data_IF_744998305891
#
_entry.id   IF_744998305891
#
_cell.length_a   1.000
_cell.length_b   1.000
_cell.length_c   1.000
_cell.angle_alpha   90.00
_cell.angle_beta   90.00
_cell.angle_gamma   90.00
#
_symmetry.space_group_name_H-M   'P 1'
#
loop_
_entity.id
_entity.type
_entity.pdbx_description
1 polymer ?
#
# COMPACT_ATOMS: atom_id res chain seq x y z
N UNK A 1 17.21 3.23 20.83
CA UNK A 1 15.75 2.39 20.31
C UNK A 1 14.85 2.36 19.91
N UNK A 2 14.55 2.31 18.41
CA UNK A 2 13.46 2.47 18.25
C UNK A 2 11.81 2.04 19.05
N UNK A 3 10.96 2.96 19.27
CA UNK A 3 9.93 2.21 19.93
C UNK A 3 8.64 2.08 19.01
N UNK A 4 8.21 0.72 19.49
CA UNK A 4 7.10 0.26 18.32
C UNK A 4 5.74 1.10 18.83
N UNK A 5 5.12 1.27 17.47
CA UNK A 5 4.08 2.35 17.17
C UNK A 5 2.97 1.53 16.64
N UNK A 6 2.35 1.91 17.53
CA UNK A 6 0.49 1.45 17.77
C UNK A 6 -0.61 1.90 16.42
N UNK A 7 -0.08 1.38 15.35
CA UNK A 7 -1.24 2.59 14.80
C UNK A 7 -2.69 1.84 15.25
N UNK A 8 -2.86 0.94 15.46
CA UNK A 8 -4.06 0.90 15.73
C UNK A 8 -4.72 1.59 16.54
N UNK A 9 -4.06 2.01 17.11
CA UNK A 9 -4.76 3.19 18.45
C UNK A 9 -4.68 4.70 17.52
N UNK A 10 -4.31 5.01 16.56
CA UNK A 10 -4.13 6.53 15.93
C UNK A 10 -5.15 6.51 14.88
N UNK A 11 -6.07 5.30 14.41
CA UNK A 11 -7.20 5.36 13.55
C UNK A 11 -7.96 6.35 14.00
N UNK A 12 -8.00 7.52 13.41
CA UNK A 12 -9.41 8.63 14.05
C UNK A 12 -10.46 8.74 13.14
N UNK A 13 -11.21 9.40 12.36
CA UNK A 13 -12.04 9.51 11.81
C UNK A 13 -11.87 9.58 10.74
N UNK A 14 -10.31 9.71 9.82
CA UNK A 14 -10.19 8.93 8.47
C UNK A 14 -10.38 7.47 8.20
N UNK A 15 -10.30 6.89 9.08
CA UNK A 15 -10.17 5.38 9.40
C UNK A 15 -8.84 4.58 8.63
N UNK A 16 -7.54 5.85 8.97
CA UNK A 16 -6.17 5.24 8.68
C UNK A 16 -5.25 6.12 9.50
N UNK A 17 -4.32 5.34 9.51
CA UNK A 17 -3.22 6.12 10.16
C UNK A 17 -1.58 5.32 9.88
N UNK A 18 -0.95 6.04 9.72
CA UNK A 18 0.75 5.64 9.27
C UNK A 18 1.80 5.66 9.74
N UNK A 19 2.73 4.92 9.64
CA UNK A 19 3.81 5.30 10.14
C UNK A 19 4.64 5.67 8.58
N UNK A 20 5.51 7.05 8.85
CA UNK A 20 6.28 7.68 7.49
C UNK A 20 7.87 7.75 8.13
N UNK A 21 8.08 7.81 6.90
CA UNK A 21 9.90 8.18 7.29
C UNK A 21 10.01 9.13 8.44
N UNK A 22 9.45 10.25 8.18
CA UNK A 22 9.27 11.32 8.74
C UNK A 22 9.47 11.04 10.60
N UNK A 23 8.46 10.16 10.71
CA UNK A 23 8.87 9.60 12.31
C UNK A 23 9.69 7.82 12.13
N UNK A 24 9.51 7.50 11.03
CA UNK A 24 10.46 6.04 11.31
C UNK A 24 12.07 6.27 11.31
N UNK A 25 12.68 7.30 10.60
CA UNK A 25 13.58 7.42 10.16
C UNK A 25 13.79 6.37 8.92
N UNK A 26 12.69 5.73 8.25
CA UNK A 26 13.30 4.93 7.14
C UNK A 26 13.49 6.17 6.15
N UNK A 27 14.13 5.65 4.76
CA UNK A 27 14.16 6.89 3.58
C UNK A 27 13.18 6.51 2.51
N UNK A 28 12.53 5.30 2.63
CA UNK A 28 12.19 4.84 1.07
C UNK A 28 10.82 4.09 1.61
N UNK A 29 10.31 3.83 3.03
CA UNK A 29 9.13 3.01 3.13
C UNK A 29 8.73 3.53 3.84
N UNK A 30 6.98 3.22 3.60
CA UNK A 30 6.08 3.63 4.80
C UNK A 30 5.10 2.31 4.79
N UNK A 31 4.15 2.41 5.93
CA UNK A 31 2.93 1.41 6.16
C UNK A 31 1.96 2.17 6.17
N UNK A 32 0.66 2.38 5.91
CA UNK A 32 -0.34 2.46 6.25
C UNK A 32 -1.38 1.22 6.85
N UNK A 33 -1.79 1.32 7.82
CA UNK A 33 -2.82 0.56 8.22
C UNK A 33 -4.38 1.20 8.26
N UNK A 34 -5.74 0.67 7.52
CA UNK A 34 -6.40 1.14 7.28
C UNK A 34 -7.75 -0.21 8.08
N UNK A 35 -8.94 0.90 8.38
CA UNK A 35 -10.14 0.09 9.00
C UNK A 35 -11.37 0.54 8.45
N UNK A 36 -11.86 -0.22 7.86
CA UNK A 36 -13.30 -0.04 7.32
C UNK A 36 -14.31 -0.57 8.05
N UNK A 37 -15.33 0.69 8.59
CA UNK A 37 -16.39 0.14 9.43
C UNK A 37 -17.40 -0.98 8.23
N UNK A 38 -18.36 -2.07 9.28
CA UNK A 38 -18.76 -3.03 8.04
C UNK A 38 -19.49 -2.31 6.96
N UNK A 39 -19.88 -2.89 6.21
CA UNK A 39 -20.01 -2.74 5.02
C UNK A 39 -19.78 -1.21 4.18
N UNK A 40 -18.27 -0.30 4.83
CA UNK A 40 -18.19 1.07 4.31
C UNK A 40 -17.58 0.34 2.83
N UNK A 41 -18.11 1.27 2.14
CA UNK A 41 -17.47 1.56 0.89
C UNK A 41 -16.88 2.89 0.08
N UNK A 42 -16.00 2.44 -1.04
CA UNK A 42 -15.78 3.41 -1.88
C UNK A 42 -14.44 4.62 -1.10
N UNK A 43 -14.09 3.74 -0.82
CA UNK A 43 -12.39 3.92 -0.12
C UNK A 43 -11.02 4.12 -1.35
N UNK A 44 -10.86 5.00 -0.94
CA UNK A 44 -9.95 5.19 -2.43
C UNK A 44 -8.60 4.87 -1.98
N UNK A 45 -7.83 4.00 -2.68
CA UNK A 45 -6.73 3.74 -2.34
C UNK A 45 -5.95 4.23 -3.81
N UNK A 46 -4.63 4.97 -3.99
CA UNK A 46 -4.04 5.31 -4.51
C UNK A 46 -2.77 5.99 -4.48
N UNK A 47 -1.72 4.81 -5.00
CA UNK A 47 -0.61 5.47 -5.02
C UNK A 47 0.04 6.49 -5.07
N UNK A 48 0.96 7.06 -4.80
CA UNK A 48 1.43 8.48 -5.25
C UNK A 48 2.18 8.52 -6.44
N UNK A 49 3.12 9.41 -6.91
CA UNK A 49 3.87 9.49 -8.06
C UNK A 49 5.40 8.64 -7.41
N UNK A 50 6.25 8.17 -8.14
CA UNK A 50 7.23 7.39 -8.10
C UNK A 50 7.23 6.57 -6.68
N UNK A 51 5.71 5.44 -6.13
CA UNK A 51 5.59 4.52 -5.13
C UNK A 51 4.60 3.71 -6.22
N UNK A 52 5.50 2.43 -4.99
CA UNK A 52 4.57 1.28 -5.61
C UNK A 52 3.43 0.88 -4.27
N UNK A 53 2.82 0.13 -4.11
CA UNK A 53 2.24 -0.21 -2.38
C UNK A 53 1.53 -1.83 -2.60
N UNK A 54 1.74 -2.25 -1.77
CA UNK A 54 1.15 -3.45 -1.55
C UNK A 54 -0.10 -3.57 -0.41
N UNK A 55 -1.32 -3.74 -0.97
CA UNK A 55 -2.38 -3.96 -0.39
C UNK A 55 -2.30 -5.37 0.37
N UNK A 56 -2.58 -5.96 1.89
CA UNK A 56 -2.59 -6.83 2.36
C UNK A 56 -3.55 -6.99 3.03
N UNK A 57 -4.79 -8.00 3.16
CA UNK A 57 -6.04 -7.87 4.00
C UNK A 57 -5.83 -8.67 5.33
N UNK A 58 -5.75 -8.15 6.44
CA UNK A 58 -5.44 -8.97 8.26
C UNK A 58 -6.31 -8.91 8.30
N UNK A 59 -7.82 -8.86 8.43
CA UNK A 59 -9.50 -9.22 8.65
C UNK A 59 -10.26 -9.18 7.47
N UNK A 60 -11.45 -10.07 7.23
CA UNK A 60 -12.39 -9.71 6.63
C UNK A 60 -12.79 -10.17 5.14
N UNK A 61 -13.53 -9.90 4.33
CA UNK A 61 -13.59 -9.77 2.84
C UNK A 61 -13.63 -8.82 2.47
N UNK A 62 -12.43 -8.19 1.57
CA UNK A 62 -12.54 -6.96 1.08
C UNK A 62 -12.94 -6.90 -0.99
N UNK A 63 -13.51 -6.13 -1.49
CA UNK A 63 -14.24 -5.99 -2.59
C UNK A 63 -12.99 -4.87 -2.60
N UNK A 64 -12.35 -5.16 -3.99
CA UNK A 64 -11.25 -4.25 -4.36
C UNK A 64 -11.17 -3.87 -6.19
N UNK A 65 -11.64 -2.64 -6.09
CA UNK A 65 -12.05 -2.22 -7.71
C UNK A 65 -11.73 -1.15 -8.42
N UNK A 66 -11.03 -1.06 -9.33
CA UNK A 66 -10.54 0.39 -10.58
C UNK A 66 -10.17 -0.07 -11.28
N UNK A 67 -9.38 0.52 -12.29
CA UNK A 67 -9.08 0.26 -13.87
C UNK A 67 -7.96 -1.01 -14.40
N UNK A 68 -7.11 -0.81 -13.36
CA UNK A 68 -5.88 -1.74 -13.20
C UNK A 68 -6.08 -2.95 -12.57
N UNK A 69 -7.30 -3.19 -12.19
CA UNK A 69 -6.98 -4.28 -11.02
C UNK A 69 -8.49 -5.31 -12.00
N UNK A 70 -9.58 -4.23 -12.18
CA UNK A 70 -10.74 -4.53 -12.66
C UNK A 70 -11.96 -4.98 -11.49
N UNK A 71 -12.31 -5.97 -10.86
CA UNK A 71 -13.03 -5.96 -9.56
C UNK A 71 -12.35 -7.41 -9.16
N UNK A 72 -12.50 -7.69 -7.81
CA UNK A 72 -11.89 -8.93 -7.30
C UNK A 72 -12.03 -8.64 -5.60
N UNK A 73 -12.85 -10.13 -5.08
CA UNK A 73 -12.36 -10.19 -3.62
C UNK A 73 -11.42 -10.72 -2.99
N UNK A 74 -10.54 -9.73 -2.21
CA UNK A 74 -9.21 -10.29 -1.10
C UNK A 74 -10.19 -10.86 -0.27
N UNK A 75 -9.42 -11.98 0.20
CA UNK A 75 -10.05 -12.03 1.61
C UNK A 75 -8.56 -11.98 2.31
N UNK A 76 -9.09 -11.89 3.80
CA UNK A 76 -8.33 -12.68 4.64
C UNK A 76 -7.01 -13.06 4.24
N UNK A 77 -5.43 -12.62 4.53
CA UNK A 77 -4.31 -13.14 4.06
C UNK A 77 -3.76 -12.66 2.53
N UNK A 78 -4.50 -12.08 1.86
CA UNK A 78 -4.13 -11.64 0.26
C UNK A 78 -3.31 -11.06 0.63
N UNK A 79 -2.63 -10.76 -0.47
CA UNK A 79 -1.65 -9.32 -0.93
C UNK A 79 -2.34 -9.16 -2.58
N UNK A 80 -2.33 -7.93 -2.79
CA UNK A 80 -2.48 -7.12 -4.02
C UNK A 80 -1.34 -5.95 -4.24
N UNK A 81 -0.32 -5.86 -5.76
CA UNK A 81 0.47 -5.30 -5.92
C UNK A 81 -1.01 -3.85 -6.73
N UNK A 82 -0.37 -2.87 -5.81
CA UNK A 82 -1.23 -1.68 -6.00
C UNK A 82 -0.03 -0.80 -7.54
N UNK A 83 -0.54 -0.58 -8.32
CA UNK A 83 0.49 0.00 -9.52
C UNK A 83 0.18 1.84 -9.32
N UNK A 84 1.49 2.41 -9.69
CA UNK A 84 1.84 4.00 -9.51
C UNK A 84 0.14 4.68 -10.16
N UNK A 85 0.02 5.65 -9.07
CA UNK A 85 -1.16 6.61 -9.87
C UNK A 85 -2.15 6.13 -10.27
N UNK A 86 -2.94 4.50 -10.40
CA UNK A 86 -3.66 4.17 -10.47
C UNK A 86 -4.70 4.22 -9.39
N UNK A 87 -6.13 4.56 -9.48
CA UNK A 87 -7.56 5.04 -8.34
C UNK A 87 -8.04 3.26 -8.82
N UNK A 88 -7.76 3.17 -7.21
CA UNK A 88 -8.56 2.19 -6.43
C UNK A 88 -9.64 2.28 -5.31
N UNK A 89 -10.82 1.32 -5.37
CA UNK A 89 -11.54 1.79 -4.55
C UNK A 89 -11.36 0.26 -3.45
N UNK A 90 -12.06 0.48 -2.38
CA UNK A 90 -12.15 -0.57 -1.69
C UNK A 90 -13.07 -0.25 -0.56
N UNK A 91 -14.13 -1.71 -0.71
CA UNK A 91 -15.09 -1.90 0.15
C UNK A 91 -14.88 -2.85 0.96
N UNK A 92 -15.69 -3.23 2.27
CA UNK A 92 -16.11 -4.02 3.08
C UNK A 92 -17.18 -4.77 3.12
N UNK A 93 -17.10 -6.38 2.35
CA UNK A 93 -18.38 -7.00 2.37
C UNK A 93 -18.38 -7.55 3.59
N UNK A 94 -18.06 -7.98 5.01
CA UNK A 94 -18.61 -8.21 5.93
C UNK A 94 -19.33 -6.88 7.03
N UNK A 95 -20.24 -8.16 7.64
CA UNK A 95 -20.79 -7.11 9.02
C UNK A 95 -19.61 -6.84 10.34
N UNK A 96 -18.56 -7.30 10.28
CA UNK A 96 -17.54 -6.92 11.02
C UNK A 96 -16.68 -5.89 10.07
N UNK A 97 -16.22 -5.37 11.62
CA UNK A 97 -14.67 -3.93 10.96
C UNK A 97 -13.78 -5.10 10.18
N UNK A 98 -13.33 -4.53 9.02
CA UNK A 98 -12.12 -5.27 8.11
C UNK A 98 -10.81 -3.90 8.35
N UNK A 99 -9.83 -5.04 8.19
CA UNK A 99 -8.21 -4.49 8.38
C UNK A 99 -7.44 -4.62 7.14
N UNK A 100 -6.49 -3.89 7.35
CA UNK A 100 -5.58 -4.17 5.87
C UNK A 100 -4.85 -2.90 6.21
N UNK A 101 -3.33 -4.07 5.62
CA UNK A 101 -2.39 -2.34 5.29
C UNK A 101 -2.03 -2.02 3.82
N UNK A 102 -1.58 -0.99 3.69
CA UNK A 102 -0.67 -1.03 2.70
C UNK A 102 0.96 -0.73 3.07
N UNK A 103 1.91 -1.62 2.44
CA UNK A 103 3.10 -1.20 2.63
C UNK A 103 3.67 -0.84 1.33
N UNK A 104 4.03 0.59 1.49
CA UNK A 104 4.24 1.33 0.26
C UNK A 104 6.05 1.63 0.13
N UNK A 105 6.73 2.44 -0.89
CA UNK A 105 7.68 2.88 -1.20
C UNK A 105 8.46 3.63 -2.32
N UNK A 106 9.33 4.20 -1.91
CA UNK A 106 9.88 4.99 -3.16
C UNK A 106 10.38 4.19 -4.39
N UNK A 107 9.75 4.60 -5.45
CA UNK A 107 10.17 3.82 -6.48
C UNK A 107 11.93 4.66 -7.64
N UNK A 108 11.91 5.28 -6.66
CA UNK A 108 12.93 6.40 -7.61
C UNK A 108 14.20 5.83 -7.53
N UNK A 109 14.82 5.79 -6.26
CA UNK A 109 16.21 5.04 -5.65
C UNK A 109 16.34 3.49 -6.86
N UNK A 110 15.23 3.00 -6.92
CA UNK A 110 15.38 1.67 -7.84
C UNK A 110 15.25 1.90 -9.21
N UNK A 111 14.61 2.92 -9.84
CA UNK A 111 14.64 3.71 -11.38
C UNK A 111 16.23 3.89 -11.13
N UNK A 112 16.47 4.68 -10.44
CA UNK A 112 18.17 5.04 -10.53
C UNK A 112 19.22 3.93 -11.20
N UNK A 113 18.98 2.86 -9.86
CA UNK A 113 20.03 1.67 -9.94
C UNK A 113 19.88 0.84 -11.24
N UNK A 114 18.42 0.96 -11.90
CA UNK A 114 17.99 -0.04 -12.47
C UNK A 114 18.69 0.51 -13.96
N UNK A 115 18.61 1.80 -14.31
CA UNK A 115 19.26 2.89 -15.43
C UNK A 115 20.47 2.95 -15.15
N UNK A 116 21.45 3.09 -14.23
CA UNK A 116 22.96 2.47 -14.41
C UNK A 116 23.14 1.22 -14.71
N UNK A 117 23.16 0.39 -13.84
CA UNK A 117 22.82 -1.20 -14.40
C UNK A 117 23.17 -1.31 -15.99
N UNK A 118 21.73 -0.97 -16.82
CA UNK A 118 21.64 -0.68 -17.87
C UNK A 118 22.55 -0.31 -18.84
N UNK A 119 23.31 0.85 -18.16
CA UNK A 119 24.69 1.84 -18.97
C UNK A 119 25.82 1.11 -18.56
N UNK A 120 25.91 0.34 -17.26
CA UNK A 120 27.34 -1.12 -17.24
C UNK A 120 26.98 -2.25 -18.17
N UNK A 121 25.86 -2.70 -18.66
CA UNK A 121 25.69 -3.56 -19.31
C UNK A 121 26.12 -2.94 -21.23
N UNK A 122 25.87 -2.40 -21.49
CA UNK A 122 25.85 -2.09 -22.47
C UNK A 122 26.95 -0.84 -22.64
N UNK A 123 28.30 -1.03 -21.97
CA UNK A 123 29.33 -1.19 -22.10
C UNK A 123 30.62 -1.95 -22.05
N UNK A 124 30.36 -3.32 -21.50
CA UNK A 124 30.71 -4.67 -21.52
C UNK A 124 31.52 -4.61 -22.24
N UNK A 125 32.65 -4.69 -23.09
CA UNK A 125 33.74 -5.50 -24.07
C UNK A 125 32.91 -7.20 -24.60
N UNK A 126 32.74 -7.23 -25.52
CA UNK A 126 31.91 -8.92 -26.25
C UNK A 126 33.01 -9.52 -25.84
#
# INVERSE_FOLDING_TARGET
MTNPVDLSKRVGSSGEAALGPDESGALTTYLLYGVLAPYETGRRLRPGSGREEILFVINGDLRLEGPAVGEMVCKEGTAVLLQEGSDQWLSNLTNGAARYVLAGGFTEPARFYRWMQSQQLAQAPR
#
